data_IF_790808160894
#
_entry.id   IF_790808160894
#
_cell.length_a   1.000
_cell.length_b   1.000
_cell.length_c   1.000
_cell.angle_alpha   90.00
_cell.angle_beta   90.00
_cell.angle_gamma   90.00
#
_symmetry.space_group_name_H-M   'P 1'
#
loop_
_entity.id
_entity.type
_entity.pdbx_description
1 polymer ?
#
# COMPACT_ATOMS: atom_id res chain seq x y z
N UNK A 1 -40.35 7.60 -1.61
CA UNK A 1 -38.72 8.32 -1.90
C UNK A 1 -38.78 10.00 -1.55
N UNK A 2 -37.77 10.47 0.49
CA UNK A 2 -37.79 11.55 0.45
C UNK A 2 -36.65 11.67 -0.08
N UNK A 3 -36.86 13.11 -0.36
CA UNK A 3 -35.82 13.85 -1.32
C UNK A 3 -35.42 14.78 -0.02
N UNK A 4 -33.80 13.90 0.01
CA UNK A 4 -32.83 14.63 1.04
C UNK A 4 -32.09 15.86 0.48
N UNK A 5 -32.82 16.82 1.20
CA UNK A 5 -31.98 18.66 0.98
C UNK A 5 -30.57 18.72 1.53
N UNK A 6 -29.93 18.44 0.85
CA UNK A 6 -28.67 18.89 1.28
C UNK A 6 -28.41 20.51 1.27
N UNK A 7 -28.93 20.44 2.35
CA UNK A 7 -27.59 22.18 2.47
C UNK A 7 -26.53 22.48 2.39
N UNK A 8 -26.32 23.32 1.58
CA UNK A 8 -24.84 23.53 0.73
C UNK A 8 -24.22 24.02 2.41
N UNK A 9 -22.81 23.24 2.57
CA UNK A 9 -22.07 24.18 3.63
C UNK A 9 -21.54 23.20 4.61
N UNK A 10 -23.13 22.37 4.99
CA UNK A 10 -23.04 21.60 6.60
C UNK A 10 -22.02 20.36 6.35
N UNK A 11 -20.67 20.61 6.46
CA UNK A 11 -20.24 18.69 6.08
C UNK A 11 -21.26 17.65 6.73
N UNK A 12 -21.43 16.95 6.57
CA UNK A 12 -22.14 16.02 7.21
C UNK A 12 -21.44 14.76 7.90
N UNK A 13 -22.13 15.25 9.21
CA UNK A 13 -21.79 14.36 10.40
C UNK A 13 -21.41 13.09 10.12
N UNK A 14 -20.92 12.47 9.32
CA UNK A 14 -20.65 10.78 8.94
C UNK A 14 -19.91 10.01 9.96
N UNK A 15 -20.63 8.96 10.14
CA UNK A 15 -20.27 8.24 10.92
C UNK A 15 -19.53 7.65 10.73
N UNK A 16 -18.41 7.04 11.57
CA UNK A 16 -17.17 6.37 11.55
C UNK A 16 -17.24 5.39 10.36
N UNK A 17 -18.32 4.91 10.29
CA UNK A 17 -18.58 3.33 9.56
C UNK A 17 -18.68 4.06 7.83
N UNK A 18 -19.62 5.11 8.29
CA UNK A 18 -19.49 5.07 6.59
C UNK A 18 -18.63 6.37 6.11
N UNK A 19 -17.41 6.83 6.88
CA UNK A 19 -16.21 7.62 6.55
C UNK A 19 -15.30 6.48 6.02
N UNK A 20 -15.13 4.71 6.78
CA UNK A 20 -14.50 4.12 6.27
C UNK A 20 -15.30 3.43 4.89
N UNK A 21 -16.75 3.00 4.63
CA UNK A 21 -17.34 2.35 3.92
C UNK A 21 -16.95 3.56 2.91
N UNK A 22 -17.29 4.77 2.60
CA UNK A 22 -16.50 5.86 1.83
C UNK A 22 -14.70 5.80 1.24
N UNK A 23 -14.50 6.09 1.78
CA UNK A 23 -12.74 5.66 2.06
C UNK A 23 -12.28 4.12 1.47
N UNK A 24 -13.56 3.52 0.89
CA UNK A 24 -13.11 1.75 0.20
C UNK A 24 -13.97 1.75 -0.92
N UNK A 25 -15.02 2.75 -1.02
CA UNK A 25 -15.55 2.99 -2.22
C UNK A 25 -15.10 4.15 -3.43
N UNK A 26 -14.60 5.35 -2.74
CA UNK A 26 -13.45 6.04 -3.33
C UNK A 26 -12.42 5.00 -3.69
N UNK A 27 -12.68 4.09 -4.62
CA UNK A 27 -11.44 3.20 -4.96
C UNK A 27 -10.71 4.38 -5.99
N UNK A 28 -9.66 4.48 -5.36
CA UNK A 28 -8.18 5.25 -5.92
C UNK A 28 -8.16 4.68 -7.45
N UNK A 29 -8.65 5.27 -8.47
CA UNK A 29 -8.57 4.80 -9.78
C UNK A 29 -8.56 3.84 -10.05
N UNK A 30 -9.50 2.91 -10.05
CA UNK A 30 -9.29 1.40 -11.13
C UNK A 30 -8.78 0.09 -10.02
N UNK A 31 -8.77 0.37 -8.56
CA UNK A 31 -7.94 -1.21 -7.69
C UNK A 31 -9.95 -1.65 -6.96
N UNK A 32 -9.52 -2.64 -7.56
CA UNK A 32 -10.74 -3.47 -7.10
C UNK A 32 -10.60 -3.84 -5.97
N UNK A 33 -11.53 -4.06 -4.73
CA UNK A 33 -11.81 -4.63 -3.26
C UNK A 33 -10.94 -5.66 -3.11
N UNK A 34 -10.47 -6.96 -4.03
CA UNK A 34 -9.34 -7.89 -3.58
C UNK A 34 -7.86 -7.07 -4.06
N UNK A 35 -7.77 -6.61 -5.01
CA UNK A 35 -6.25 -5.72 -4.86
C UNK A 35 -6.16 -5.30 -3.41
N UNK A 36 -6.95 -4.14 -2.52
CA UNK A 36 -6.96 -3.61 -1.94
C UNK A 36 -6.95 -4.50 -0.70
N UNK A 37 -7.36 -5.58 -0.42
CA UNK A 37 -7.26 -6.53 0.40
C UNK A 37 -5.73 -7.09 0.90
N UNK A 38 -5.02 -7.08 -0.92
CA UNK A 38 -3.94 -8.06 -0.94
C UNK A 38 -3.11 -6.50 -0.62
N UNK A 39 -2.77 -5.60 -0.90
CA UNK A 39 -2.06 -4.51 -0.35
C UNK A 39 -2.14 -4.25 1.24
N UNK A 40 -3.61 -4.14 1.83
CA UNK A 40 -3.84 -4.65 3.32
C UNK A 40 -2.89 -5.56 3.98
N UNK A 41 -3.21 -6.80 3.80
CA UNK A 41 -2.26 -7.84 4.33
C UNK A 41 -1.18 -7.83 3.77
N UNK A 42 -0.48 -7.22 2.81
CA UNK A 42 1.42 -7.25 2.65
C UNK A 42 1.55 -6.06 3.62
N UNK A 43 0.95 -4.83 3.58
CA UNK A 43 1.15 -4.05 4.50
C UNK A 43 1.19 -4.17 5.57
N UNK A 44 0.29 -4.97 6.49
CA UNK A 44 0.22 -5.66 7.83
C UNK A 44 0.85 -6.45 8.08
N UNK A 45 1.29 -7.19 7.42
CA UNK A 45 2.68 -8.52 7.27
C UNK A 45 3.84 -8.06 7.29
N UNK A 46 4.39 -6.76 6.49
CA UNK A 46 5.51 -5.81 6.81
C UNK A 46 5.71 -5.58 7.78
N UNK A 47 4.76 -4.72 8.73
CA UNK A 47 4.78 -4.47 10.12
C UNK A 47 5.02 -5.24 10.59
N UNK A 48 4.16 -6.29 11.04
CA UNK A 48 4.11 -7.48 12.15
C UNK A 48 5.20 -8.01 12.17
N UNK A 49 6.32 -8.65 10.44
CA UNK A 49 7.55 -8.83 10.51
C UNK A 49 8.37 -8.17 10.92
N UNK A 50 8.67 -6.69 10.73
CA UNK A 50 9.17 -5.71 11.05
C UNK A 50 9.50 -5.48 12.83
N UNK A 51 8.32 -5.64 13.31
CA UNK A 51 8.17 -5.48 14.33
C UNK A 51 8.49 -6.69 15.63
N UNK A 52 8.30 -7.95 14.73
CA UNK A 52 8.70 -9.09 15.32
C UNK A 52 10.51 -9.54 15.12
N UNK A 53 11.30 -8.72 14.17
CA UNK A 53 12.47 -8.61 13.91
C UNK A 53 13.24 -7.80 15.25
N UNK A 54 12.42 -6.66 15.98
CA UNK A 54 12.93 -5.67 16.95
C UNK A 54 12.86 -6.54 18.28
N UNK A 55 11.91 -7.65 18.36
CA UNK A 55 11.64 -8.58 19.67
C UNK A 55 13.28 -9.26 20.29
N UNK A 56 13.97 -9.53 19.57
CA UNK A 56 15.30 -10.05 19.97
C UNK A 56 16.48 -8.77 20.30
N UNK A 57 16.33 -7.96 20.79
CA UNK A 57 16.90 -7.34 21.54
C UNK A 57 18.54 -7.54 21.26
N UNK A 58 18.93 -8.59 21.69
CA UNK A 58 20.62 -9.21 21.41
C UNK A 58 20.85 -9.30 20.12
N UNK A 59 19.94 -9.31 18.85
CA UNK A 59 20.27 -9.17 17.75
C UNK A 59 20.91 -7.65 17.51
N UNK A 60 20.88 -6.48 18.34
CA UNK A 60 21.36 -5.20 18.48
C UNK A 60 23.02 -4.97 18.33
N UNK A 61 23.25 -5.77 19.10
CA UNK A 61 24.84 -6.10 19.38
C UNK A 61 25.48 -7.02 18.27
N UNK A 62 25.06 -8.63 17.77
CA UNK A 62 25.46 -9.13 17.37
C UNK A 62 25.43 -8.76 15.24
N UNK A 63 24.16 -8.36 15.08
CA UNK A 63 23.94 -7.94 13.85
C UNK A 63 23.25 -7.04 13.67
N UNK A 64 24.22 -5.50 13.81
CA UNK A 64 23.49 -4.02 14.01
C UNK A 64 22.56 -4.17 12.30
N UNK A 65 23.21 -4.80 11.47
CA UNK A 65 22.19 -4.51 9.63
C UNK A 65 21.14 -4.74 10.05
N UNK A 66 20.78 -6.27 10.57
CA UNK A 66 19.28 -6.96 10.83
C UNK A 66 18.21 -6.46 11.57
N UNK A 67 19.12 -5.26 12.30
CA UNK A 67 18.19 -4.28 13.34
C UNK A 67 17.74 -3.32 12.53
N UNK A 68 18.26 -2.45 11.93
CA UNK A 68 18.43 -1.28 10.96
C UNK A 68 17.32 -2.16 9.95
N UNK A 69 17.13 -2.90 9.38
CA UNK A 69 16.40 -3.10 8.33
C UNK A 69 15.16 -3.69 9.18
N UNK A 70 14.82 -4.12 10.25
CA UNK A 70 14.04 -4.52 11.02
C UNK A 70 13.05 -2.82 11.80
N UNK A 71 13.64 -1.94 11.97
CA UNK A 71 13.26 -1.02 12.06
C UNK A 71 12.52 0.13 10.35
N UNK A 72 13.66 -0.32 9.87
CA UNK A 72 12.81 -0.39 8.54
C UNK A 72 11.89 -0.84 8.02
N UNK A 73 11.34 -1.94 8.12
CA UNK A 73 10.35 -2.60 7.53
C UNK A 73 9.54 -2.18 8.43
N UNK A 74 9.42 -1.64 9.69
CA UNK A 74 8.64 -1.45 10.92
C UNK A 74 7.86 -0.06 10.29
N UNK A 75 8.99 0.76 10.24
CA UNK A 75 8.10 2.30 9.93
C UNK A 75 7.17 2.08 8.25
N UNK A 76 8.21 1.26 7.22
CA UNK A 76 7.20 1.47 6.07
C UNK A 76 6.13 0.62 5.78
N UNK A 77 6.04 -0.85 6.61
CA UNK A 77 4.71 -1.54 6.89
C UNK A 77 3.99 -0.93 7.81
N UNK A 78 4.29 0.19 8.72
CA UNK A 78 2.82 0.90 9.53
C UNK A 78 2.54 1.74 8.33
N UNK A 79 3.58 2.74 7.63
CA UNK A 79 3.26 3.80 6.60
C UNK A 79 2.28 3.28 5.50
N UNK A 80 2.46 1.83 4.90
CA UNK A 80 1.84 1.46 3.81
C UNK A 80 0.57 1.27 4.57
N UNK A 81 -0.09 0.51 5.78
CA UNK A 81 -0.45 -0.10 6.21
C UNK A 81 -1.73 1.28 6.24
N UNK A 82 -1.26 2.35 6.67
CA UNK A 82 -2.30 3.27 7.02
C UNK A 82 -2.97 4.39 5.97
N UNK A 83 -1.74 3.95 4.59
CA UNK A 83 -1.77 4.47 3.25
C UNK A 83 -3.50 3.60 2.58
N UNK A 84 -3.08 2.13 3.04
CA UNK A 84 -3.91 0.84 1.97
C UNK A 84 -5.35 0.95 3.00
N UNK A 85 -5.33 1.89 4.13
CA UNK A 85 -6.26 1.13 4.94
C UNK A 85 -7.33 2.43 5.71
N UNK A 86 -6.38 3.59 5.17
CA UNK A 86 -7.26 4.86 4.63
C UNK A 86 -7.01 5.84 4.20
N UNK A 87 -6.80 5.47 2.19
CA UNK A 87 -6.29 6.40 1.43
C UNK A 87 -6.91 8.11 1.37
N UNK A 88 -7.96 8.42 2.17
CA UNK A 88 -8.43 9.77 2.32
C UNK A 88 -7.54 10.85 3.50
N UNK A 89 -7.04 9.77 4.74
CA UNK A 89 -6.42 10.22 6.09
C UNK A 89 -5.83 11.62 5.54
N UNK A 90 -5.55 12.60 6.16
CA UNK A 90 -4.26 13.54 6.45
C UNK A 90 -3.13 13.17 6.31
N UNK A 91 -3.10 11.92 7.21
CA UNK A 91 -1.46 11.71 6.99
C UNK A 91 -1.51 10.87 5.47
N UNK A 92 -2.05 10.09 5.15
CA UNK A 92 -1.91 9.17 3.26
C UNK A 92 -1.80 10.61 2.45
N UNK A 93 -2.27 11.68 2.71
CA UNK A 93 -2.32 12.75 1.91
C UNK A 93 -0.98 13.19 1.93
N UNK A 94 -0.66 13.77 3.16
CA UNK A 94 0.73 14.31 3.30
C UNK A 94 2.07 12.98 3.24
N UNK A 95 1.77 11.90 2.70
CA UNK A 95 2.86 10.88 2.65
C UNK A 95 2.43 11.00 0.95
N UNK A 96 1.48 10.76 0.50
CA UNK A 96 1.11 10.85 -1.31
C UNK A 96 1.80 12.41 -1.64
N UNK A 97 1.50 13.67 -1.01
CA UNK A 97 2.87 14.86 -1.46
C UNK A 97 4.18 14.54 -1.31
N UNK A 98 4.35 14.08 -0.15
CA UNK A 98 5.87 13.23 -0.44
C UNK A 98 6.57 12.83 -1.42
N UNK A 99 5.94 11.41 -1.48
CA UNK A 99 6.01 10.21 -2.49
C UNK A 99 4.97 9.68 -3.08
N UNK A 100 4.46 11.01 -4.10
CA UNK A 100 3.83 10.50 -5.35
C UNK A 100 3.45 9.50 -6.01
N UNK A 101 4.37 8.93 -5.96
CA UNK A 101 4.72 7.53 -6.69
C UNK A 101 3.87 6.43 -5.75
N UNK A 102 3.61 6.41 -4.44
CA UNK A 102 2.58 5.96 -3.86
C UNK A 102 0.88 5.81 -4.11
N UNK A 103 1.13 6.87 -4.70
CA UNK A 103 -0.22 7.46 -5.20
C UNK A 103 -0.69 6.34 -6.06
N UNK A 104 -0.03 6.07 -7.06
CA UNK A 104 -0.33 5.18 -8.08
C UNK A 104 -0.08 3.93 -7.71
N UNK A 105 -1.17 2.80 -8.34
CA UNK A 105 -0.83 1.27 -8.17
C UNK A 105 0.39 0.73 -8.42
N UNK A 106 0.81 1.08 -9.80
CA UNK A 106 1.99 0.71 -10.13
C UNK A 106 3.48 1.50 -9.36
N UNK A 107 3.52 1.84 -8.54
CA UNK A 107 4.77 3.03 -7.59
C UNK A 107 4.17 1.76 -6.23
N UNK A 108 3.06 1.43 -5.73
CA UNK A 108 2.95 0.78 -4.60
C UNK A 108 3.30 -0.46 -5.00
N UNK A 109 3.21 -1.17 -6.26
CA UNK A 109 3.48 -2.35 -6.76
C UNK A 109 5.08 -2.60 -6.67
N UNK A 110 6.31 -1.65 -7.48
CA UNK A 110 7.26 -1.56 -7.07
C UNK A 110 7.76 -1.60 -5.93
N UNK A 111 7.38 -0.49 -4.60
CA UNK A 111 7.20 -0.77 -3.63
C UNK A 111 7.18 -1.66 -2.95
N UNK A 112 6.59 -2.62 -2.97
CA UNK A 112 6.38 -4.08 -2.14
C UNK A 112 7.29 -4.83 -3.17
N UNK A 113 7.35 -4.66 -4.51
CA UNK A 113 8.44 -5.57 -5.12
C UNK A 113 9.77 -5.08 -4.52
N UNK A 114 10.27 -4.27 -3.88
CA UNK A 114 11.39 -3.87 -3.51
C UNK A 114 11.53 -4.58 -2.21
N UNK A 115 10.40 -3.80 -0.98
CA UNK A 115 10.53 -4.50 -0.19
C UNK A 115 10.49 -5.96 0.32
N UNK A 116 9.87 -6.78 -0.44
CA UNK A 116 10.08 -8.06 -0.99
C UNK A 116 10.96 -8.65 -1.60
N UNK A 117 11.91 -7.87 -1.97
CA UNK A 117 13.42 -8.38 -2.46
C UNK A 117 14.63 -7.94 -1.08
N UNK A 118 14.20 -6.98 -0.73
CA UNK A 118 14.77 -7.09 0.43
C UNK A 118 14.57 -7.86 1.78
N UNK A 119 13.41 -8.51 1.78
CA UNK A 119 12.87 -9.59 2.56
C UNK A 119 13.79 -10.58 2.56
N UNK A 120 13.63 -10.77 0.99
CA UNK A 120 14.25 -12.04 0.83
C UNK A 120 15.84 -12.23 0.59
N UNK A 121 16.07 -10.88 0.13
CA UNK A 121 17.88 -11.06 -0.20
C UNK A 121 18.81 -10.28 0.70
N UNK A 122 17.85 -9.63 1.80
CA UNK A 122 18.44 -8.79 3.05
C UNK A 122 19.43 -9.36 3.96
N UNK A 123 19.42 -10.88 3.89
CA UNK A 123 20.77 -11.50 3.90
C UNK A 123 21.05 -11.67 5.34
N UNK A 124 20.25 -11.50 6.12
CA UNK A 124 20.52 -11.68 8.29
C UNK A 124 19.73 -12.39 8.90
N UNK A 125 19.02 -13.05 8.68
CA UNK A 125 17.96 -13.89 9.41
C UNK A 125 18.51 -15.33 9.83
N UNK A 126 19.03 -15.56 11.01
CA UNK A 126 19.02 -17.02 11.47
C UNK A 126 18.29 -17.89 12.45
N UNK A 127 17.67 -18.85 12.04
CA UNK A 127 17.22 -19.61 12.72
C UNK A 127 15.25 -19.41 11.84
N UNK A 128 14.25 -19.83 12.99
CA UNK A 128 12.75 -19.99 12.62
C UNK A 128 12.50 -18.49 11.97
N UNK A 129 12.61 -17.37 12.30
CA UNK A 129 12.15 -16.43 12.15
C UNK A 129 12.44 -15.99 10.49
N UNK A 130 13.86 -16.98 10.45
CA UNK A 130 13.79 -16.57 8.54
C UNK A 130 13.45 -17.55 7.55
N UNK A 131 12.62 -18.08 7.97
CA UNK A 131 11.69 -18.56 7.24
C UNK A 131 10.39 -18.00 7.29
N UNK A 132 9.92 -17.13 8.22
CA UNK A 132 8.27 -16.35 8.00
C UNK A 132 9.22 -15.33 7.50
N UNK A 133 10.02 -14.66 7.36
CA UNK A 133 10.67 -12.91 6.48
C UNK A 133 10.87 -13.74 5.13
N UNK A 134 11.17 -14.87 4.76
CA UNK A 134 11.06 -15.47 3.30
C UNK A 134 10.19 -15.52 2.62
N UNK A 135 9.13 -16.16 3.42
CA UNK A 135 7.52 -16.35 3.29
C UNK A 135 6.76 -14.91 2.64
N UNK A 136 7.09 -13.99 3.82
CA UNK A 136 6.38 -12.91 3.46
C UNK A 136 6.98 -11.85 2.39
N UNK A 137 8.51 -12.04 2.08
CA UNK A 137 9.10 -11.44 1.23
C UNK A 137 8.53 -12.45 -0.25
N UNK A 138 8.42 -13.60 -0.28
CA UNK A 138 7.54 -13.95 -1.50
C UNK A 138 6.39 -13.55 -2.04
N UNK A 139 5.52 -13.41 -0.40
CA UNK A 139 4.05 -12.62 -0.64
C UNK A 139 4.31 -11.22 -1.33
N UNK A 140 5.02 -10.55 -0.78
CA UNK A 140 5.31 -9.45 -0.92
C UNK A 140 5.76 -9.08 -2.44
N UNK A 141 6.67 -10.42 -3.29
CA UNK A 141 6.43 -10.11 -4.85
C UNK A 141 5.56 -10.53 -4.91
N UNK A 142 5.04 -11.68 -4.87
CA UNK A 142 3.75 -12.03 -5.48
C UNK A 142 2.43 -10.72 -5.43
N UNK A 143 1.89 -9.99 -4.53
CA UNK A 143 1.41 -8.79 -4.60
C UNK A 143 2.15 -7.65 -5.59
N UNK A 144 3.04 -7.61 -5.76
CA UNK A 144 4.16 -6.44 -6.65
C UNK A 144 3.88 -7.10 -7.93
N UNK A 145 3.76 -8.27 -8.17
CA UNK A 145 3.77 -8.68 -9.90
C UNK A 145 2.02 -8.42 -10.13
N UNK A 146 1.05 -8.75 -9.10
CA UNK A 146 -0.51 -8.53 -9.44
C UNK A 146 -0.81 -6.72 -9.33
N UNK A 147 0.01 -5.95 -8.84
CA UNK A 147 0.37 -4.96 -8.43
C UNK A 147 0.31 -4.20 -10.03
N UNK A 148 1.53 -4.85 -10.43
CA UNK A 148 2.35 -4.41 -11.68
C UNK A 148 1.30 -4.60 -12.91
N UNK A 149 1.02 -5.59 -12.95
CA UNK A 149 0.06 -6.51 -14.06
C UNK A 149 -0.95 -5.94 -14.01
N UNK A 150 -1.65 -5.71 -13.31
CA UNK A 150 -3.02 -4.99 -13.23
C UNK A 150 -3.16 -3.23 -13.58
N UNK A 151 -1.92 -2.92 -13.06
CA UNK A 151 -1.31 -1.10 -13.30
C UNK A 151 -1.12 -0.88 -15.13
N UNK A 152 -0.20 -1.93 -15.65
CA UNK A 152 -0.01 -1.70 -17.21
C UNK A 152 -1.46 -2.21 -17.48
N UNK A 153 -2.31 -3.21 -17.21
CA UNK A 153 -3.39 -3.11 -18.37
C UNK A 153 -4.53 -2.03 -18.38
N UNK A 154 -4.66 -1.81 -17.24
CA UNK A 154 -5.33 0.04 -16.67
C UNK A 154 -5.13 1.08 -17.69
N UNK A 155 -3.80 1.35 -17.62
CA UNK A 155 -2.94 2.33 -18.39
C UNK A 155 -3.36 2.29 -19.86
N UNK A 156 -3.27 1.13 -20.47
CA UNK A 156 -3.83 1.08 -21.88
C UNK A 156 -4.70 1.10 -22.26
N UNK A 157 -6.11 0.90 -21.52
CA UNK A 157 -7.59 1.52 -21.66
C UNK A 157 -7.73 2.89 -21.44
N UNK A 158 -6.86 3.70 -21.03
CA UNK A 158 -6.77 5.27 -21.17
C UNK A 158 -6.62 5.80 -22.17
N UNK A 159 -5.48 5.21 -22.69
CA UNK A 159 -4.62 5.64 -23.52
C UNK A 159 -5.64 5.15 -24.83
N UNK A 160 -6.12 4.51 -25.38
CA UNK A 160 -7.14 3.98 -26.71
C UNK A 160 -8.39 4.76 -26.48
N UNK A 161 -8.41 5.30 -25.25
CA UNK A 161 -10.30 6.19 -25.83
C UNK A 161 -9.50 7.49 -26.00
N UNK A 162 -8.36 8.32 -25.72
CA UNK A 162 -8.17 9.48 -26.07
C UNK A 162 -7.79 9.72 -27.24
N UNK A 163 -7.23 8.93 -28.33
CA UNK A 163 -7.28 9.26 -29.61
C UNK A 163 -8.45 9.98 -30.73
N UNK A 164 -9.61 10.19 -30.12
CA UNK A 164 -10.68 10.32 -30.94
C UNK A 164 -11.58 11.93 -30.38
N UNK A 165 -10.98 12.60 -29.14
CA UNK A 165 -12.12 13.87 -28.78
C UNK A 165 -11.59 14.90 -29.17
N UNK A 166 -9.61 14.86 -29.21
CA UNK A 166 -8.81 15.56 -29.79
C UNK A 166 -9.53 16.64 -31.24
N UNK A 167 -9.75 15.71 -32.22
CA UNK A 167 -10.27 16.12 -33.53
C UNK A 167 -11.36 16.47 -33.70
N UNK A 168 -12.02 16.47 -32.74
CA UNK A 168 -13.30 17.40 -33.09
C UNK A 168 -13.45 18.55 -32.80
N UNK A 169 -12.41 19.71 -32.10
CA UNK A 169 -12.69 21.22 -31.85
C UNK A 169 -10.82 21.77 -32.68
N UNK A 170 -11.23 21.48 -33.93
CA UNK A 170 -10.23 22.88 -34.83
C UNK A 170 -11.53 22.64 -36.15
#
# INVERSE_FOLDING_TARGET
>A
MAAVTSTPGMKPNLTWKERVSRAWSDTTNGSNALIRILGVLAALATFVAGLLSMFNFFNMVTNPLSYILGVFFMIFGFVLTFIELFPGSKFSKVVFSQAKFLSHLLGRGSFYLYLGLLFTCGGVQHGFTSIVTFVVGLYLIAVAVIFGVWGFTHRKEVSVTEPLNGATNV
#
